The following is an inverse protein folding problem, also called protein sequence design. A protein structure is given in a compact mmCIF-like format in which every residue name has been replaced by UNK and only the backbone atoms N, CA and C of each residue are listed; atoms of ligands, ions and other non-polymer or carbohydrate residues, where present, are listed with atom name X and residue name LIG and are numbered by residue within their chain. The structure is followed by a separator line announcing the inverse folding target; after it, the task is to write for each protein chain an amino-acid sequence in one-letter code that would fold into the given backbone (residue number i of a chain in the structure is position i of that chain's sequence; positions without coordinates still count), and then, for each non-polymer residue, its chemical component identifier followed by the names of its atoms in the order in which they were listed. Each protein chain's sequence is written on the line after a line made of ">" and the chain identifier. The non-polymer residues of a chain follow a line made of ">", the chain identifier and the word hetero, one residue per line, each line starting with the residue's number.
data_IF_033660049316
#
_entry.id   IF_033660049316
#
_cell.length_a   1.000
_cell.length_b   1.000
_cell.length_c   1.000
_cell.angle_alpha   90.00
_cell.angle_beta   90.00
_cell.angle_gamma   90.00
#
_symmetry.space_group_name_H-M   'P 1'
#
loop_
_entity.id
_entity.type
_entity.pdbx_description
1 polymer ?
#
# COMPACT_ATOMS: atom_id res chain seq x y z
N UNK A 1 2.85 -18.59 -22.77
CA UNK A 1 2.65 -17.85 -20.89
C UNK A 1 1.93 -18.35 -20.52
N UNK A 2 1.83 -18.77 -19.39
CA UNK A 2 0.95 -19.26 -18.39
C UNK A 2 -0.30 -17.72 -17.87
N UNK A 3 -1.12 -17.57 -18.00
CA UNK A 3 -2.52 -16.91 -17.53
C UNK A 3 -2.90 -17.16 -16.38
N UNK A 4 -2.39 -16.47 -15.36
CA UNK A 4 -2.82 -16.81 -14.16
C UNK A 4 -4.42 -16.01 -13.30
N UNK A 5 -5.16 -16.81 -13.04
CA UNK A 5 -6.76 -15.96 -12.98
C UNK A 5 -6.43 -15.27 -11.32
N UNK A 6 -7.01 -14.05 -11.23
CA UNK A 6 -6.75 -12.45 -9.89
C UNK A 6 -8.06 -13.06 -9.73
N UNK A 7 -8.91 -12.98 -8.18
CA UNK A 7 -10.19 -12.28 -7.88
C UNK A 7 -9.28 -11.37 -6.79
N UNK A 8 -10.33 -10.12 -7.11
CA UNK A 8 -10.25 -9.00 -6.43
C UNK A 8 -11.71 -9.07 -5.19
N UNK A 9 -11.60 -8.75 -4.26
CA UNK A 9 -12.87 -8.39 -3.49
C UNK A 9 -11.95 -7.71 -2.36
N UNK A 10 -12.50 -6.93 -1.19
CA UNK A 10 -12.54 -6.30 -0.09
C UNK A 10 -12.28 -7.68 1.04
N UNK A 11 -11.30 -7.60 2.10
CA UNK A 11 -11.46 -8.49 2.95
C UNK A 11 -12.11 -8.36 4.08
N UNK A 12 -12.24 -9.62 5.03
CA UNK A 12 -12.83 -9.36 5.95
C UNK A 12 -12.15 -10.05 7.27
N UNK A 13 -12.74 -9.86 8.33
CA UNK A 13 -11.92 -10.27 9.37
C UNK A 13 -11.46 -12.02 9.29
N UNK A 14 -11.99 -12.98 8.61
CA UNK A 14 -11.09 -14.14 8.36
C UNK A 14 -9.96 -14.21 7.35
N UNK A 15 -9.90 -12.86 7.07
CA UNK A 15 -8.98 -13.01 6.04
C UNK A 15 -7.15 -12.15 6.67
N UNK A 16 -7.67 -11.85 8.19
CA UNK A 16 -6.38 -11.39 9.12
C UNK A 16 -5.64 -11.80 9.23
N UNK A 17 -5.27 -13.26 9.58
CA UNK A 17 -4.22 -14.16 9.24
C UNK A 17 -3.48 -13.92 7.87
N UNK A 18 -4.30 -14.11 6.96
CA UNK A 18 -3.46 -14.30 5.67
C UNK A 18 -2.66 -12.69 5.45
N UNK A 19 -3.32 -11.70 5.68
CA UNK A 19 -3.18 -10.33 5.38
C UNK A 19 -1.80 -10.11 5.76
N UNK A 20 -1.91 -10.20 6.91
CA UNK A 20 -0.52 -9.79 8.18
C UNK A 20 0.48 -11.02 7.42
N UNK A 21 0.63 -12.15 7.15
CA UNK A 21 1.21 -12.77 5.95
C UNK A 21 2.17 -12.30 5.12
N UNK A 22 0.99 -12.06 4.27
CA UNK A 22 1.16 -11.09 3.08
C UNK A 22 2.18 -9.81 3.25
N UNK A 23 2.04 -9.45 4.29
CA UNK A 23 2.28 -7.91 4.76
C UNK A 23 3.98 -7.88 4.96
N UNK A 24 4.44 -8.80 5.97
CA UNK A 24 5.40 -9.48 6.46
C UNK A 24 6.38 -10.05 5.80
N UNK A 25 5.64 -11.16 4.67
CA UNK A 25 6.45 -11.68 3.75
C UNK A 25 7.33 -11.00 2.66
N UNK A 26 6.09 -9.57 2.35
CA UNK A 26 6.43 -8.68 1.41
C UNK A 26 7.52 -7.64 2.04
N UNK A 27 7.74 -7.21 3.06
CA UNK A 27 8.03 -6.06 4.21
C UNK A 27 9.92 -6.50 4.13
N UNK A 28 9.43 -7.82 4.09
CA UNK A 28 11.16 -8.27 4.52
C UNK A 28 12.00 -7.94 3.06
N UNK A 29 11.59 -7.83 2.01
CA UNK A 29 12.22 -7.25 0.95
C UNK A 29 13.15 -5.78 1.23
N UNK A 30 12.01 -4.86 2.26
CA UNK A 30 12.75 -3.35 2.50
C UNK A 30 14.15 -3.62 3.07
N UNK A 31 14.09 -4.56 4.20
CA UNK A 31 15.80 -4.51 4.43
C UNK A 31 16.54 -4.40 3.67
N UNK A 32 16.79 -4.48 2.02
CA UNK A 32 17.90 -4.19 1.40
C UNK A 32 17.64 -2.41 1.31
N UNK A 33 16.79 -1.91 1.29
CA UNK A 33 17.38 -0.49 1.04
C UNK A 33 16.67 0.35 2.62
N UNK A 34 16.52 -0.20 3.14
CA UNK A 34 16.34 0.63 5.07
C UNK A 34 17.14 0.33 5.81
N UNK A 35 17.90 1.25 7.11
CA UNK A 35 17.97 1.09 8.04
C UNK A 35 18.11 -0.10 8.71
N UNK A 36 18.67 -0.87 9.43
CA UNK A 36 18.57 -1.87 10.29
C UNK A 36 17.31 -1.59 11.34
N UNK A 37 17.50 -0.43 11.72
CA UNK A 37 16.41 -0.24 12.44
C UNK A 37 15.50 0.17 12.41
N UNK A 38 14.93 0.14 11.28
CA UNK A 38 13.33 0.61 10.45
C UNK A 38 13.03 -1.12 10.42
N UNK A 39 13.89 -1.83 10.19
CA UNK A 39 13.43 -2.95 9.77
C UNK A 39 13.42 -4.09 10.83
N UNK A 40 13.46 -3.70 12.41
CA UNK A 40 13.44 -4.57 13.22
C UNK A 40 12.04 -4.90 13.57
N UNK A 41 12.04 -6.07 13.84
CA UNK A 41 10.58 -7.00 14.17
C UNK A 41 9.33 -7.01 13.32
N UNK A 42 8.20 -7.36 13.40
CA UNK A 42 7.26 -7.41 12.20
C UNK A 42 6.62 -6.06 11.73
N UNK A 43 6.52 -5.82 10.27
CA UNK A 43 6.01 -4.55 9.62
C UNK A 43 4.40 -4.80 10.27
N UNK A 44 3.60 -5.91 10.54
CA UNK A 44 2.27 -5.84 10.92
C UNK A 44 2.18 -6.71 11.99
N UNK A 45 1.46 -6.76 13.19
CA UNK A 45 0.99 -7.63 14.02
C UNK A 45 -0.50 -7.80 13.31
N UNK A 46 -0.86 -9.26 14.16
CA UNK A 46 -2.26 -9.03 13.74
C UNK A 46 -3.07 -8.31 14.74
N UNK A 47 -2.72 -7.84 16.26
CA UNK A 47 -3.50 -6.71 17.11
C UNK A 47 -3.22 -5.32 15.94
N UNK A 48 -2.01 -4.94 15.63
CA UNK A 48 -1.94 -3.35 14.89
C UNK A 48 -2.91 -3.84 13.62
N UNK A 49 -2.99 -4.86 13.42
CA UNK A 49 -4.10 -5.34 11.57
C UNK A 49 -5.66 -4.98 12.29
N UNK A 50 -5.67 -5.32 13.45
CA UNK A 50 -7.23 -5.10 13.71
C UNK A 50 -7.35 -3.66 14.33
N UNK A 51 -6.43 -3.06 14.73
CA UNK A 51 -6.74 -1.51 15.03
C UNK A 51 -6.54 -0.95 14.21
N UNK A 52 -5.54 -0.98 13.12
CA UNK A 52 -5.73 -0.25 11.34
C UNK A 52 -7.47 -0.49 10.96
N UNK A 53 -7.75 -1.38 10.96
CA UNK A 53 -8.65 -2.27 10.05
C UNK A 53 -9.78 -0.84 10.91
N UNK A 54 -10.11 -0.44 12.04
CA UNK A 54 -11.10 0.72 12.31
C UNK A 54 -11.51 1.48 11.28
N UNK A 55 -9.65 2.27 10.64
CA UNK A 55 -10.07 3.33 9.50
C UNK A 55 -9.36 2.99 8.04
N UNK A 56 -8.46 1.58 8.06
CA UNK A 56 -8.49 1.34 6.58
C UNK A 56 -9.30 -0.09 6.17
N UNK A 57 -10.09 0.28 5.05
CA UNK A 57 -10.36 -0.34 3.90
C UNK A 57 -9.57 -1.68 3.07
N UNK A 58 -9.56 -3.16 3.68
CA UNK A 58 -8.68 -4.06 3.43
C UNK A 58 -8.75 -4.12 1.84
N UNK A 59 -8.23 -4.13 0.97
CA UNK A 59 -8.45 -4.98 -0.42
C UNK A 59 -7.88 -6.26 -0.54
N UNK A 60 -8.05 -7.52 -1.66
CA UNK A 60 -6.91 -8.53 -1.23
C UNK A 60 -7.02 -8.79 -3.01
N UNK A 61 -5.95 -9.75 -3.50
CA UNK A 61 -5.97 -10.25 -4.34
C UNK A 61 -5.80 -11.66 -4.54
N UNK A 62 -6.32 -12.18 -5.07
CA UNK A 62 -6.24 -14.09 -5.03
C UNK A 62 -5.88 -15.38 -5.81
N UNK A 63 -5.35 -15.77 -5.88
CA UNK A 63 -4.82 -16.52 -7.13
C UNK A 63 -5.39 -18.23 -6.34
N UNK A 64 -5.82 -18.84 -6.80
CA UNK A 64 -6.33 -20.61 -6.29
C UNK A 64 -7.02 -20.34 -4.92
N UNK A 65 -7.76 -19.38 -3.94
CA UNK A 65 -7.80 -19.27 -3.23
C UNK A 65 -7.13 -18.75 -1.63
N UNK A 66 -5.64 -18.43 -2.51
CA UNK A 66 -4.36 -17.69 -1.81
C UNK A 66 -3.94 -16.61 -1.97
N UNK A 67 -4.41 -15.62 -1.02
CA UNK A 67 -4.35 -14.35 -0.91
C UNK A 67 -2.79 -14.48 -1.36
N UNK A 68 -2.60 -13.06 -2.17
CA UNK A 68 -1.38 -12.91 -2.92
C UNK A 68 -0.73 -11.44 -2.49
N UNK A 69 -1.63 -10.75 -2.44
CA UNK A 69 -1.25 -9.24 -2.58
C UNK A 69 -2.20 -8.70 -2.06
N UNK A 70 -1.83 -7.66 -1.27
CA UNK A 70 -3.15 -6.15 -0.12
C UNK A 70 -2.77 -4.89 -0.64
N UNK A 71 -4.21 -3.95 -0.36
CA UNK A 71 -3.67 -2.70 -0.45
C UNK A 71 -4.99 -2.11 0.48
N UNK A 72 -4.38 -1.23 1.38
CA UNK A 72 -5.62 -0.49 2.07
C UNK A 72 -5.71 0.75 1.79
N UNK A 73 -7.05 1.13 2.30
CA UNK A 73 -7.60 2.68 1.45
C UNK A 73 -8.17 2.65 2.92
N UNK A 74 -7.53 4.56 3.37
CA UNK A 74 -8.09 5.03 4.30
C UNK A 74 -8.46 6.16 4.07
N UNK A 75 -9.64 7.41 4.07
CA UNK A 75 -9.74 8.25 3.93
C UNK A 75 -9.29 9.53 5.48
N UNK A 76 -8.58 10.47 4.95
CA UNK A 76 -8.35 11.02 6.18
C UNK A 76 -8.45 12.58 5.40
N UNK A 77 -9.23 13.47 6.14
CA UNK A 77 -9.73 14.78 5.46
C UNK A 77 -10.03 14.84 4.75
N UNK A 78 -10.21 15.56 3.52
CA UNK A 78 -9.89 15.55 2.55
C UNK A 78 -9.78 14.59 1.29
N UNK A 79 -8.52 13.66 1.92
CA UNK A 79 -8.15 12.82 0.93
C UNK A 79 -8.08 11.51 1.02
N UNK A 80 -7.95 10.97 0.01
CA UNK A 80 -7.91 8.91 0.45
C UNK A 80 -6.15 8.52 0.23
N UNK A 81 -6.11 7.77 1.43
CA UNK A 81 -4.06 7.20 1.73
C UNK A 81 -5.02 6.16 0.81
N UNK A 82 -3.88 5.32 0.25
CA UNK A 82 -3.48 4.31 -0.18
C UNK A 82 -2.42 3.78 0.94
N UNK A 83 -2.42 2.69 1.44
CA UNK A 83 -1.37 2.42 2.25
C UNK A 83 -1.05 0.57 2.30
N UNK A 84 -0.06 0.72 2.57
CA UNK A 84 0.34 -1.15 3.11
C UNK A 84 -0.17 -2.30 1.47
N UNK A 85 0.36 -1.31 0.07
CA UNK A 85 0.87 -2.36 -0.71
C UNK A 85 1.50 -3.37 -0.84
N UNK A 86 1.27 -4.26 -0.63
CA UNK A 86 2.37 -5.73 -0.51
C UNK A 86 1.58 -6.52 -1.16
N UNK A 87 2.90 -7.23 -1.96
CA UNK A 87 2.82 -8.23 -2.88
C UNK A 87 3.57 -9.57 -2.65
N UNK A 88 3.29 -10.73 -2.22
CA UNK A 88 3.89 -11.64 -1.82
C UNK A 88 5.47 -12.03 -2.89
N UNK A 89 6.52 -11.99 -2.69
CA UNK A 89 7.61 -12.27 -3.29
C UNK A 89 7.41 -12.92 -4.69
N UNK A 90 7.29 -14.15 -4.73
CA UNK A 90 6.78 -14.91 -5.58
C UNK A 90 5.95 -14.42 -6.75
N UNK A 91 4.67 -13.86 -6.54
CA UNK A 91 4.04 -13.12 -7.17
C UNK A 91 4.23 -11.97 -7.55
N UNK A 92 4.93 -10.72 -7.35
CA UNK A 92 5.49 -9.81 -7.54
C UNK A 92 6.00 -9.39 -9.02
N UNK A 93 5.93 -8.77 -9.62
CA UNK A 93 6.23 -7.92 -11.20
C UNK A 93 5.26 -8.67 -12.45
N UNK A 94 4.25 -9.17 -11.50
CA UNK A 94 3.42 -9.53 -12.53
C UNK A 94 1.61 -9.38 -12.82
N UNK A 95 1.93 -8.05 -12.10
CA UNK A 95 0.99 -6.66 -12.20
C UNK A 95 -0.42 -6.56 -11.05
N UNK A 96 -0.12 -7.38 -10.04
CA UNK A 96 -1.19 -7.42 -9.26
C UNK A 96 -1.28 -6.31 -8.60
N UNK A 97 -0.31 -5.76 -7.98
CA UNK A 97 -0.79 -4.22 -6.85
C UNK A 97 -0.94 -2.94 -8.38
N UNK A 98 -0.95 -3.05 -9.72
CA UNK A 98 -1.88 -2.51 -10.76
C UNK A 98 -3.48 -3.05 -10.74
N UNK A 99 -3.62 -4.06 -10.81
CA UNK A 99 -4.54 -4.41 -10.54
C UNK A 99 -5.24 -4.35 -9.34
N UNK A 100 -5.01 -4.66 -8.10
CA UNK A 100 -5.60 -3.49 -7.12
C UNK A 100 -5.69 -2.36 -6.89
N UNK A 101 -4.48 -1.38 -7.32
CA UNK A 101 -4.58 -0.23 -7.50
C UNK A 101 -6.32 0.16 -8.90
N UNK A 102 -6.19 -0.33 -9.75
CA UNK A 102 -7.41 -0.24 -10.46
C UNK A 102 -8.90 -0.51 -10.30
N UNK A 103 -8.76 -1.61 -9.46
CA UNK A 103 -9.79 -2.06 -8.83
C UNK A 103 -10.51 -1.11 -7.45
N UNK A 104 -9.60 -0.57 -6.79
CA UNK A 104 -9.98 0.79 -5.51
C UNK A 104 -10.13 1.75 -6.50
N UNK A 105 -9.36 2.41 -7.09
CA UNK A 105 -9.22 3.86 -7.52
C UNK A 105 -10.39 4.13 -8.24
N UNK A 106 -11.34 3.59 -8.95
CA UNK A 106 -12.58 4.09 -9.26
C UNK A 106 -14.02 4.11 -8.41
N UNK A 107 -13.61 3.45 -6.86
CA UNK A 107 -14.22 3.08 -5.84
C UNK A 107 -14.17 4.53 -5.02
N UNK A 108 -13.05 5.34 -4.75
CA UNK A 108 -12.78 6.26 -4.11
C UNK A 108 -13.78 7.50 -4.18
N UNK A 109 -14.54 7.61 -3.75
CA UNK A 109 -15.26 9.18 -3.93
C UNK A 109 -15.23 9.70 -2.91
N UNK A 110 -15.81 11.39 -2.54
CA UNK A 110 -15.63 12.57 -1.62
C UNK A 110 -14.38 12.62 -1.80
N UNK A 111 -13.47 12.83 -2.36
CA UNK A 111 -12.23 13.85 -2.06
C UNK A 111 -11.61 14.05 -2.82
N UNK A 112 -10.43 15.29 -2.71
CA UNK A 112 -9.91 15.73 -3.60
C UNK A 112 -8.65 15.11 -4.61
N UNK A 113 -8.38 14.16 -3.63
CA UNK A 113 -6.95 13.67 -4.16
C UNK A 113 -6.71 12.19 -4.01
N UNK A 114 -6.23 11.27 -4.44
CA UNK A 114 -4.98 10.13 -3.78
C UNK A 114 -4.02 10.35 -3.51
N UNK A 115 -3.81 9.75 -1.98
CA UNK A 115 -2.14 10.13 -1.78
C UNK A 115 -1.88 8.50 -1.38
N UNK A 116 -0.07 8.23 -2.09
CA UNK A 116 0.45 7.33 -1.76
C UNK A 116 1.67 7.44 -1.65
N UNK A 117 2.33 6.83 -0.17
CA UNK A 117 3.20 6.81 0.18
C UNK A 117 4.31 5.51 -0.27
N UNK A 118 5.62 5.28 -0.40
CA UNK A 118 6.43 5.04 -0.60
C UNK A 118 8.13 4.94 -0.22
N UNK A 119 9.31 4.19 -0.23
CA UNK A 119 10.22 4.35 -0.08
C UNK A 119 11.10 4.86 -1.04
N UNK A 120 11.46 6.14 -0.89
CA UNK A 120 12.75 6.95 -1.90
C UNK A 120 13.01 6.17 -2.58
N UNK A 121 13.83 5.58 -2.12
CA UNK A 121 14.44 4.85 -2.77
C UNK A 121 14.74 3.36 -3.77
N UNK A 122 12.69 3.15 -3.29
CA UNK A 122 11.62 2.43 -4.08
C UNK A 122 11.77 2.56 -5.75
N UNK A 123 12.68 2.93 -6.28
CA UNK A 123 12.42 3.20 -7.75
C UNK A 123 11.19 2.32 -8.70
N UNK A 124 11.12 1.40 -8.21
CA UNK A 124 10.09 0.59 -9.18
C UNK A 124 8.71 1.08 -8.72
N UNK A 125 8.26 0.88 -7.42
CA UNK A 125 7.13 1.67 -7.03
C UNK A 125 6.80 3.17 -7.66
N UNK A 126 8.25 3.41 -7.44
CA UNK A 126 7.61 5.28 -8.46
C UNK A 126 7.43 5.27 -9.73
N UNK A 127 8.15 4.48 -10.32
CA UNK A 127 8.20 4.61 -11.61
C UNK A 127 6.78 3.81 -12.12
N UNK A 128 6.30 2.89 -11.32
CA UNK A 128 4.87 2.59 -11.82
C UNK A 128 3.54 3.56 -11.17
N UNK A 129 3.96 4.59 -10.02
CA UNK A 129 3.14 5.38 -10.07
C UNK A 129 3.05 6.89 -10.85
N UNK A 130 4.39 7.21 -11.54
CA UNK A 130 4.29 8.09 -12.60
C UNK A 130 3.62 7.68 -13.67
N UNK A 131 3.69 6.35 -14.15
CA UNK A 131 3.15 5.59 -15.51
C UNK A 131 1.38 5.71 -15.38
N UNK A 132 1.06 5.64 -13.42
CA UNK A 132 -0.26 5.69 -13.55
C UNK A 132 -1.01 7.01 -13.45
N UNK A 133 -0.21 8.17 -13.55
CA UNK A 133 -0.66 9.30 -13.81
C UNK A 133 -0.18 10.15 -12.37
N UNK A 134 0.10 9.77 -11.49
CA UNK A 134 0.55 10.31 -9.66
C UNK A 134 1.77 11.06 -10.26
N UNK A 135 1.73 12.12 -9.10
CA UNK A 135 3.03 12.97 -9.74
C UNK A 135 4.31 12.91 -8.11
N UNK A 136 4.94 13.21 -7.97
CA UNK A 136 5.44 13.46 -6.54
C UNK A 136 5.46 14.33 -5.96
N UNK A 137 4.55 14.81 -4.72
CA UNK A 137 4.47 15.68 -3.79
C UNK A 137 5.43 16.29 -3.77
N UNK A 138 5.39 18.02 -3.92
CA UNK A 138 5.96 19.09 -3.70
C UNK A 138 6.86 18.69 -2.60
N UNK A 139 6.35 18.91 -1.43
CA UNK A 139 6.75 18.71 0.05
C UNK A 139 6.27 17.42 0.86
N UNK A 140 6.84 15.90 0.15
CA UNK A 140 6.48 15.00 0.82
C UNK A 140 6.46 15.15 2.59
N UNK A 141 7.45 15.21 2.95
CA UNK A 141 7.33 15.72 4.58
C UNK A 141 6.19 16.49 4.93
N UNK A 142 5.77 17.37 4.20
CA UNK A 142 5.17 17.96 4.95
C UNK A 142 3.56 17.35 4.66
N UNK A 143 3.29 16.33 3.51
CA UNK A 143 2.10 15.86 3.34
C UNK A 143 2.16 14.54 4.53
N UNK A 144 3.42 13.89 4.70
CA UNK A 144 3.49 13.04 5.62
C UNK A 144 2.73 12.97 6.80
N UNK A 145 3.68 14.45 7.39
CA UNK A 145 3.27 14.73 8.40
C UNK A 145 2.11 15.16 8.83
N UNK A 146 1.22 15.75 7.81
CA UNK A 146 -0.12 16.21 7.95
C UNK A 146 -1.26 14.31 7.82
N UNK A 147 -1.14 13.67 7.12
CA UNK A 147 -1.77 13.06 6.87
C UNK A 147 -1.55 11.45 7.49
N UNK A 148 -0.40 11.24 7.78
CA UNK A 148 0.08 9.80 8.39
C UNK A 148 0.71 9.90 9.65
N UNK A 149 0.75 8.99 10.38
CA UNK A 149 0.98 9.09 11.63
C UNK A 149 2.13 7.51 11.46
N UNK A 150 3.49 8.11 11.40
CA UNK A 150 4.57 7.24 11.04
C UNK A 150 5.99 7.80 11.72
N UNK A 151 6.43 6.79 12.20
CA UNK A 151 7.90 7.42 13.06
C UNK A 151 8.73 8.26 12.13
N UNK A 152 9.33 8.67 13.44
CA UNK A 152 10.13 10.26 12.51
C UNK A 152 10.77 9.96 11.52
N UNK A 153 11.52 8.52 11.77
CA UNK A 153 13.07 7.55 11.06
C UNK A 153 12.62 7.74 9.63
N UNK A 154 11.16 7.41 9.45
CA UNK A 154 10.81 6.97 8.20
C UNK A 154 10.01 8.12 7.34
N UNK A 155 10.25 9.10 7.87
CA UNK A 155 9.64 10.66 7.31
C UNK A 155 11.01 10.77 6.52
N UNK A 156 12.56 10.65 6.60
CA UNK A 156 13.37 10.79 6.25
C UNK A 156 13.36 10.22 4.85
N UNK A 157 12.99 8.78 4.72
CA UNK A 157 13.23 7.50 3.84
C UNK A 157 11.88 7.45 3.23
N UNK A 158 10.83 8.39 3.05
CA UNK A 158 9.79 8.10 2.40
C UNK A 158 9.32 9.33 1.45
N UNK A 159 8.59 8.96 0.35
CA UNK A 159 8.57 10.47 0.05
C UNK A 159 6.81 9.83 -0.90
N UNK A 160 6.23 11.04 -0.81
CA UNK A 160 4.30 10.76 -1.73
C UNK A 160 4.56 11.17 -2.79
N UNK A 161 2.99 10.43 -3.40
CA UNK A 161 2.72 10.82 -4.76
C UNK A 161 1.62 10.59 -4.61
N UNK A 162 0.82 12.00 -5.57
CA UNK A 162 -0.90 12.48 -5.34
C UNK A 162 -1.17 12.34 -7.07
N UNK A 163 -2.88 11.81 -6.93
CA UNK A 163 -3.24 12.45 -8.00
C UNK A 163 -4.58 13.09 -7.63
N UNK A 164 -4.74 14.09 -8.25
CA UNK A 164 -6.03 14.82 -8.07
C UNK A 164 -6.80 14.19 -9.11
N UNK A 165 -8.44 14.13 -7.81
CA UNK A 165 -9.62 13.37 -8.96
C UNK A 165 -10.67 14.68 -9.07
N UNK A 166 -11.23 14.39 -9.89
CA UNK A 166 -12.15 15.24 -11.06
C UNK A 166 -13.21 15.04 -10.27
N UNK A 167 -13.53 16.24 -9.44
CA UNK A 167 -15.13 15.77 -8.84
C UNK A 167 -16.25 15.84 -9.54
#
# INVERSE_FOLDING_TARGET
>A
MTEFSVTLRTLDAADAAAAVAVINAAAAWYAEFLPPAEVEGPEMTLESFHEESRRITWYGAFTADQLVGVMGLEYVADVALLRHAYVLPAWQRRGIAARLHGYIEPQITGVTRIIIGTYEANYQARGALEKGGYRLSHDSGAVLRRYYDIPEERLNSSVTYEKDLEG
#
